data_IF_058759231696
#
_entry.id   IF_058759231696
#
_cell.length_a   1.000
_cell.length_b   1.000
_cell.length_c   1.000
_cell.angle_alpha   90.00
_cell.angle_beta   90.00
_cell.angle_gamma   90.00
#
_symmetry.space_group_name_H-M   'P 1'
#
loop_
_entity.id
_entity.type
_entity.pdbx_description
1 polymer ?
#
# COMPACT_ATOMS: atom_id res chain seq x y z
N UNK A 1 -11.27 14.19 -33.65
CA UNK A 1 -12.17 14.68 -32.54
C UNK A 1 -11.81 16.10 -32.10
N UNK A 2 -12.92 17.04 -31.89
CA UNK A 2 -12.09 18.64 -31.23
C UNK A 2 -12.31 18.15 -29.48
N UNK A 3 -10.64 18.69 -29.33
CA UNK A 3 -10.36 18.24 -27.54
C UNK A 3 -12.09 19.06 -26.92
N UNK A 4 -12.65 18.25 -26.52
CA UNK A 4 -14.07 18.90 -25.28
C UNK A 4 -13.11 19.46 -24.12
N UNK A 5 -13.50 21.15 -23.71
CA UNK A 5 -13.37 21.27 -22.87
C UNK A 5 -14.22 21.17 -21.42
N UNK A 6 -13.36 20.98 -20.36
CA UNK A 6 -13.55 21.11 -18.95
C UNK A 6 -15.25 21.54 -18.96
N UNK A 7 -15.48 23.01 -19.24
CA UNK A 7 -16.90 23.39 -18.90
C UNK A 7 -17.96 23.11 -19.95
N UNK A 8 -17.74 22.12 -21.22
CA UNK A 8 -18.50 21.43 -22.03
C UNK A 8 -19.03 20.25 -21.49
N UNK A 9 -18.39 19.71 -20.56
CA UNK A 9 -18.51 18.20 -20.06
C UNK A 9 -18.95 18.48 -19.14
N UNK A 10 -19.20 19.37 -18.37
CA UNK A 10 -19.74 19.66 -16.59
C UNK A 10 -20.97 20.21 -17.13
N UNK A 11 -21.39 20.71 -18.52
CA UNK A 11 -22.35 21.04 -18.90
C UNK A 11 -23.45 19.99 -19.72
N UNK A 12 -22.87 19.10 -20.07
CA UNK A 12 -23.61 17.49 -20.48
C UNK A 12 -24.54 16.54 -19.27
N UNK A 13 -25.32 16.10 -19.48
CA UNK A 13 -25.86 15.36 -18.69
C UNK A 13 -24.44 13.93 -18.85
N UNK A 14 -24.47 13.25 -17.46
CA UNK A 14 -23.73 12.34 -16.55
C UNK A 14 -23.74 11.16 -18.03
N UNK A 15 -25.18 11.07 -17.96
CA UNK A 15 -25.49 9.81 -19.22
C UNK A 15 -24.89 10.08 -20.93
N UNK A 16 -24.42 11.28 -20.59
CA UNK A 16 -24.10 11.38 -22.21
C UNK A 16 -22.60 11.26 -22.21
N UNK A 17 -21.93 11.94 -21.07
CA UNK A 17 -20.27 12.15 -20.89
C UNK A 17 -20.36 10.39 -20.54
N UNK A 18 -20.84 9.31 -20.14
CA UNK A 18 -20.63 7.72 -19.95
C UNK A 18 -21.06 7.43 -21.11
N UNK A 19 -21.82 7.79 -22.61
CA UNK A 19 -22.09 7.40 -23.85
C UNK A 19 -20.36 7.62 -24.14
N UNK A 20 -20.25 8.70 -24.16
CA UNK A 20 -18.90 9.14 -24.89
C UNK A 20 -17.80 8.33 -24.73
N UNK A 21 -17.75 7.95 -23.28
CA UNK A 21 -16.27 7.10 -22.44
C UNK A 21 -16.32 5.94 -22.93
N UNK A 22 -17.86 5.31 -23.39
CA UNK A 22 -17.91 3.72 -23.37
C UNK A 22 -17.76 3.70 -25.38
N UNK A 23 -18.32 4.64 -26.12
CA UNK A 23 -18.19 4.70 -27.53
C UNK A 23 -17.21 5.15 -28.18
N UNK A 24 -16.44 5.81 -27.59
CA UNK A 24 -15.13 6.71 -28.24
C UNK A 24 -13.74 5.95 -27.88
N UNK A 25 -14.35 5.62 -26.14
CA UNK A 25 -12.40 5.47 -25.96
C UNK A 25 -12.79 3.89 -24.77
N UNK A 26 -13.90 3.40 -25.25
CA UNK A 26 -13.84 1.90 -24.60
C UNK A 26 -13.85 1.32 -23.37
N UNK A 27 -14.28 2.63 -22.29
CA UNK A 27 -14.04 2.77 -21.08
C UNK A 27 -15.70 2.56 -20.50
N UNK A 28 -15.66 1.12 -20.40
CA UNK A 28 -16.96 1.06 -19.30
C UNK A 28 -17.02 1.47 -18.16
N UNK A 29 -17.69 2.27 -17.88
CA UNK A 29 -18.15 3.36 -16.66
C UNK A 29 -19.42 3.10 -15.63
N UNK A 30 -19.61 2.61 -14.86
CA UNK A 30 -21.17 2.30 -14.21
C UNK A 30 -21.73 3.68 -13.71
N UNK A 31 -22.85 4.31 -14.20
CA UNK A 31 -23.48 5.59 -13.88
C UNK A 31 -24.14 5.74 -12.56
N UNK A 32 -22.91 6.18 -11.67
CA UNK A 32 -23.84 6.19 -10.67
C UNK A 32 -23.29 7.78 -10.14
N UNK A 33 -24.21 8.29 -10.17
CA UNK A 33 -24.96 10.09 -9.89
C UNK A 33 -24.27 10.75 -8.96
N UNK A 34 -23.56 9.86 -7.90
CA UNK A 34 -22.59 10.58 -7.06
C UNK A 34 -21.49 10.98 -7.87
N UNK A 35 -21.01 10.93 -8.90
CA UNK A 35 -19.63 11.08 -9.69
C UNK A 35 -19.54 11.70 -10.75
N UNK A 36 -20.28 12.21 -10.90
CA UNK A 36 -20.44 13.26 -12.38
C UNK A 36 -19.03 13.84 -12.52
N UNK A 37 -18.48 14.47 -11.37
CA UNK A 37 -17.04 15.11 -11.68
C UNK A 37 -15.92 14.13 -11.73
N UNK A 38 -15.59 12.85 -11.67
CA UNK A 38 -14.68 11.96 -11.49
C UNK A 38 -15.01 11.58 -12.70
N UNK A 39 -16.20 11.27 -13.86
CA UNK A 39 -16.42 10.79 -15.17
C UNK A 39 -15.03 12.01 -16.11
N UNK A 40 -15.80 13.48 -16.00
CA UNK A 40 -15.71 14.20 -16.59
C UNK A 40 -13.86 14.71 -16.65
N UNK A 41 -13.13 14.58 -15.49
CA UNK A 41 -11.89 14.03 -15.14
C UNK A 41 -11.34 12.81 -15.83
N UNK A 42 -12.31 11.84 -16.16
CA UNK A 42 -11.91 10.80 -16.91
C UNK A 42 -11.76 10.47 -18.05
N UNK A 43 -12.85 11.70 -18.66
CA UNK A 43 -12.80 11.81 -20.22
C UNK A 43 -11.43 12.53 -20.56
N UNK A 44 -11.19 13.89 -19.75
CA UNK A 44 -9.70 14.85 -19.88
C UNK A 44 -8.82 13.89 -19.69
N UNK A 45 -8.81 13.08 -19.25
CA UNK A 45 -7.68 11.97 -18.72
C UNK A 45 -7.77 11.21 -19.78
N UNK A 46 -8.58 10.63 -21.04
CA UNK A 46 -8.62 9.74 -21.69
C UNK A 46 -8.19 10.42 -23.84
N UNK A 47 -8.80 11.96 -23.11
CA UNK A 47 -8.40 12.59 -24.61
C UNK A 47 -6.90 13.03 -24.34
N UNK A 48 -6.43 13.18 -23.20
CA UNK A 48 -4.85 13.23 -23.15
C UNK A 48 -4.14 12.52 -23.11
N UNK A 49 -4.39 11.39 -23.05
CA UNK A 49 -3.64 9.73 -22.88
C UNK A 49 -3.17 9.29 -24.26
N UNK A 50 -2.30 9.36 -24.48
CA UNK A 50 -1.87 8.27 -25.64
C UNK A 50 -2.48 6.50 -25.14
N UNK A 51 -3.09 5.95 -26.04
CA UNK A 51 -3.39 4.96 -25.59
C UNK A 51 -2.47 4.18 -25.44
N UNK A 52 -2.74 3.38 -24.26
CA UNK A 52 -1.86 1.83 -23.63
C UNK A 52 -2.34 1.05 -22.99
N UNK A 53 -2.64 0.28 -22.44
CA UNK A 53 -2.97 -0.85 -21.71
C UNK A 53 -4.62 -0.80 -21.29
N UNK A 54 -5.25 -1.75 -22.03
CA UNK A 54 -6.55 -2.45 -21.12
C UNK A 54 -6.43 -3.12 -19.84
N UNK A 55 -6.55 -2.56 -18.76
CA UNK A 55 -6.33 -3.39 -17.69
C UNK A 55 -7.27 -2.47 -16.19
N UNK A 56 -8.64 -3.38 -15.87
CA UNK A 56 -9.65 -3.60 -14.75
C UNK A 56 -9.21 -2.33 -13.88
N UNK A 57 -9.76 -1.43 -13.82
CA UNK A 57 -9.67 -0.34 -12.49
C UNK A 57 -10.97 -0.73 -11.29
N UNK A 58 -9.96 -1.06 -10.57
CA UNK A 58 -10.70 -1.39 -9.09
C UNK A 58 -10.00 -0.18 -8.53
N UNK A 59 -11.39 0.79 -7.41
CA UNK A 59 -10.89 1.97 -6.91
C UNK A 59 -10.11 1.47 -5.94
N UNK A 60 -9.04 2.56 -5.59
CA UNK A 60 -8.83 2.88 -4.29
C UNK A 60 -7.24 4.20 -4.37
N UNK A 61 -8.52 5.41 -4.62
CA UNK A 61 -7.21 6.53 -4.26
C UNK A 61 -6.41 7.05 -3.33
N UNK A 62 -5.15 7.06 -3.48
CA UNK A 62 -4.72 8.30 -2.68
C UNK A 62 -3.18 7.88 -2.73
N UNK A 63 -2.18 9.04 -2.68
CA UNK A 63 -0.84 9.18 -2.42
C UNK A 63 -0.08 9.09 -3.35
N UNK A 64 0.04 9.19 -4.75
CA UNK A 64 1.39 9.65 -5.70
C UNK A 64 2.04 10.98 -5.66
N UNK A 65 2.70 10.51 -4.63
CA UNK A 65 4.13 11.59 -4.16
C UNK A 65 5.53 10.63 -4.18
N UNK A 66 6.12 11.72 -5.22
CA UNK A 66 7.78 11.12 -5.83
C UNK A 66 8.44 10.18 -5.35
N UNK A 67 8.72 8.81 -5.73
CA UNK A 67 9.40 7.86 -6.11
C UNK A 67 11.37 8.50 -6.30
N UNK A 68 11.76 8.66 -4.98
CA UNK A 68 12.98 8.61 -5.34
C UNK A 68 13.24 6.97 -5.14
N UNK A 69 14.21 6.63 -6.07
CA UNK A 69 14.72 5.13 -6.17
C UNK A 69 15.26 4.75 -4.53
N UNK A 70 14.35 4.07 -3.95
CA UNK A 70 14.97 3.81 -2.54
C UNK A 70 15.43 2.43 -2.46
N UNK A 71 16.64 2.17 -2.49
CA UNK A 71 16.78 0.85 -2.22
C UNK A 71 15.85 -0.40 -1.60
N UNK A 72 15.37 -1.37 -2.41
CA UNK A 72 14.05 -1.60 -1.97
C UNK A 72 14.94 -3.77 -2.18
N UNK A 73 13.95 -3.91 -0.46
CA UNK A 73 15.03 -5.41 0.00
C UNK A 73 13.58 -6.45 -0.18
N UNK A 74 14.00 -7.46 -0.50
CA UNK A 74 12.36 -8.69 -0.45
C UNK A 74 12.73 -8.93 1.00
N UNK A 75 11.22 -9.29 1.83
CA UNK A 75 11.59 -9.47 2.96
C UNK A 75 10.50 -10.82 2.96
N UNK A 76 9.94 -11.60 3.69
CA UNK A 76 9.59 -12.50 4.29
C UNK A 76 9.02 -12.28 6.00
N UNK A 77 8.06 -12.58 6.65
CA UNK A 77 7.44 -12.34 8.33
C UNK A 77 7.11 -13.32 7.91
N UNK A 78 7.17 -14.21 8.92
CA UNK A 78 6.69 -14.99 9.36
C UNK A 78 5.32 -15.06 10.13
N UNK A 79 4.40 -15.66 9.89
CA UNK A 79 3.59 -15.97 10.74
C UNK A 79 3.25 -16.16 12.31
N UNK A 80 2.21 -15.81 12.69
CA UNK A 80 2.75 -15.61 14.17
C UNK A 80 0.62 -16.10 14.58
N UNK A 81 0.83 -17.40 15.10
CA UNK A 81 -0.31 -17.51 15.78
C UNK A 81 -1.13 -16.22 17.03
N UNK A 82 -2.08 -15.58 17.01
CA UNK A 82 -3.10 -14.81 17.79
C UNK A 82 -2.14 -13.25 17.17
N UNK A 83 -1.69 -13.31 16.28
CA UNK A 83 -1.46 -12.00 15.81
C UNK A 83 -1.74 -11.58 14.64
N UNK A 84 -1.61 -10.04 14.49
CA UNK A 84 -2.77 -10.10 12.72
C UNK A 84 -1.94 -10.31 11.29
N UNK A 85 -2.93 -10.71 10.92
CA UNK A 85 -2.22 -10.94 9.17
C UNK A 85 -0.97 -10.57 7.78
N UNK A 86 -1.14 -8.72 9.11
CA UNK A 86 0.17 -7.79 8.87
C UNK A 86 0.43 -7.15 9.64
N UNK A 87 1.70 -6.45 9.42
CA UNK A 87 2.53 -5.54 9.92
C UNK A 87 2.65 -4.30 9.69
N UNK A 88 1.79 -3.56 10.43
CA UNK A 88 1.58 -1.95 10.36
C UNK A 88 3.24 -1.18 10.47
N UNK A 89 4.31 -0.64 10.03
CA UNK A 89 4.72 0.63 9.98
C UNK A 89 4.57 1.69 9.37
N UNK A 90 5.27 2.79 9.80
CA UNK A 90 5.63 3.89 9.51
C UNK A 90 6.84 4.59 9.86
N UNK A 91 7.02 4.68 8.23
CA UNK A 91 8.35 5.23 7.98
C UNK A 91 8.39 6.89 6.99
N UNK A 92 8.97 8.14 8.37
CA UNK A 92 8.74 9.45 7.65
C UNK A 92 7.62 9.19 7.34
N UNK A 93 6.66 9.00 7.71
CA UNK A 93 4.93 9.77 7.39
C UNK A 93 4.34 8.54 6.75
N UNK A 94 4.90 7.95 6.19
CA UNK A 94 4.45 7.05 4.99
C UNK A 94 4.30 5.91 5.87
N UNK A 95 2.83 5.21 5.89
CA UNK A 95 2.55 4.08 6.63
C UNK A 95 2.51 2.53 5.52
N UNK A 96 3.16 1.95 6.31
CA UNK A 96 2.74 0.25 5.12
C UNK A 96 2.49 -0.78 5.71
N UNK A 97 1.46 -1.46 5.12
CA UNK A 97 0.75 -2.42 5.42
C UNK A 97 1.55 -3.77 5.03
N UNK A 98 2.21 -4.29 5.76
CA UNK A 98 3.08 -5.62 5.16
C UNK A 98 2.55 -6.95 5.43
N UNK A 99 2.11 -8.03 4.45
CA UNK A 99 1.13 -9.13 4.89
C UNK A 99 2.50 -10.01 5.56
N UNK A 100 1.60 -11.05 6.33
CA UNK A 100 2.43 -12.14 6.76
C UNK A 100 2.54 -12.89 5.76
N UNK A 101 3.26 -14.49 5.47
CA UNK A 101 3.77 -15.29 4.98
C UNK A 101 3.51 -14.84 3.96
N UNK A 102 3.86 -13.83 3.53
CA UNK A 102 3.90 -13.37 1.89
C UNK A 102 5.61 -12.82 1.65
N UNK A 103 6.14 -12.92 0.57
CA UNK A 103 7.50 -12.39 0.17
C UNK A 103 6.86 -11.05 -0.41
N UNK A 104 7.53 -9.70 0.08
CA UNK A 104 6.99 -8.35 -0.10
C UNK A 104 8.44 -7.69 -0.37
N UNK A 105 8.39 -7.02 -1.61
CA UNK A 105 9.62 -5.67 -1.60
C UNK A 105 8.99 -4.29 -0.90
N UNK A 106 10.03 -4.36 0.15
CA UNK A 106 9.99 -2.72 0.59
C UNK A 106 11.10 -2.12 0.76
N UNK A 107 11.16 -0.61 1.07
CA UNK A 107 12.42 0.04 0.96
C UNK A 107 13.24 0.01 2.65
N UNK A 108 14.64 -0.25 2.45
CA UNK A 108 15.18 -0.94 3.09
C UNK A 108 14.78 -0.06 5.01
N UNK A 109 14.58 1.24 4.55
CA UNK A 109 14.29 1.99 5.72
C UNK A 109 13.36 1.34 5.94
N UNK A 110 11.74 0.27 6.03
CA UNK A 110 11.44 -0.51 6.50
C UNK A 110 11.95 -1.48 6.95
N UNK A 111 12.90 -2.24 6.68
CA UNK A 111 13.62 -3.26 7.01
C UNK A 111 14.16 -2.90 8.06
N UNK A 112 15.12 -1.56 8.40
CA UNK A 112 15.76 -1.08 9.64
C UNK A 112 14.86 -0.86 10.74
N UNK A 113 13.62 -0.29 10.54
CA UNK A 113 12.63 -0.29 11.66
C UNK A 113 11.92 -1.72 11.72
N UNK A 114 12.09 -2.92 11.38
CA UNK A 114 11.92 -3.73 11.53
C UNK A 114 12.75 -4.90 12.32
N UNK A 115 14.10 -4.52 12.03
CA UNK A 115 15.16 -4.65 13.01
C UNK A 115 15.34 -4.10 14.00
N UNK A 116 15.10 -3.05 14.57
CA UNK A 116 15.41 -2.30 15.76
C UNK A 116 13.91 -2.27 16.64
N UNK A 117 12.66 -3.10 16.24
CA UNK A 117 11.55 -3.36 16.81
C UNK A 117 11.87 -4.33 17.71
N UNK A 118 12.07 -4.05 18.67
CA UNK A 118 12.65 -5.20 20.09
C UNK A 118 11.46 -4.97 21.10
N UNK A 119 11.09 -6.20 21.76
CA UNK A 119 10.12 -6.17 23.21
C UNK A 119 10.98 -6.55 24.60
N UNK A 120 10.44 -6.30 25.34
CA UNK A 120 11.57 -6.69 26.82
C UNK A 120 10.89 -7.82 27.06
N UNK A 121 11.36 -8.88 27.10
CA UNK A 121 10.80 -9.86 27.55
C UNK A 121 11.71 -10.51 29.02
N UNK A 122 10.49 -10.71 29.65
CA UNK A 122 11.60 -11.21 31.28
C UNK A 122 11.48 -12.87 31.08
N UNK A 123 13.31 -13.43 31.39
CA UNK A 123 13.66 -14.21 31.43
C UNK A 123 13.87 -14.30 32.87
N UNK A 124 13.34 -15.63 33.40
CA UNK A 124 13.46 -16.06 34.86
C UNK A 124 14.52 -16.77 35.02
N UNK A 125 16.35 -16.65 35.44
CA UNK A 125 17.09 -17.14 35.05
C UNK A 125 17.35 -17.65 36.99
N UNK A 126 17.78 -19.00 36.81
CA UNK A 126 18.16 -19.54 38.14
C UNK A 126 19.83 -19.42 38.24
N UNK A 127 20.47 -18.55 39.36
CA UNK A 127 21.51 -18.70 39.75
C UNK A 127 21.95 -20.09 40.21
N UNK A 128 23.19 -20.15 39.78
CA UNK A 128 23.83 -21.77 39.92
C UNK A 128 24.39 -22.01 41.41
N UNK A 129 24.72 -20.70 41.96
CA UNK A 129 25.25 -20.63 43.12
C UNK A 129 24.72 -20.77 44.55
N UNK A 130 23.15 -20.01 44.12
CA UNK A 130 22.06 -19.49 45.36
C UNK A 130 21.05 -20.31 45.07
N UNK A 131 20.98 -20.88 43.84
CA UNK A 131 19.34 -21.25 43.67
C UNK A 131 17.97 -20.30 43.41
N UNK A 132 18.06 -19.26 44.06
CA UNK A 132 17.37 -18.10 43.90
C UNK A 132 16.93 -18.01 42.21
N UNK A 133 15.78 -17.88 41.93
CA UNK A 133 15.08 -17.05 40.80
C UNK A 133 14.56 -15.91 40.88
N UNK A 134 15.52 -15.09 39.90
CA UNK A 134 15.28 -13.53 39.09
C UNK A 134 15.14 -13.65 38.24
N UNK A 135 14.41 -12.69 38.15
CA UNK A 135 13.73 -12.23 36.48
C UNK A 135 14.54 -11.39 35.85
N UNK A 136 15.41 -11.57 34.84
CA UNK A 136 16.04 -10.40 33.73
C UNK A 136 15.52 -9.75 32.79
N UNK A 137 15.35 -8.79 32.54
CA UNK A 137 14.97 -8.06 30.96
C UNK A 137 15.78 -8.23 29.94
N UNK A 138 15.17 -8.83 29.15
CA UNK A 138 15.66 -9.14 27.81
C UNK A 138 15.37 -8.56 26.66
N UNK A 139 15.80 -8.20 25.85
CA UNK A 139 15.69 -7.58 24.68
C UNK A 139 15.49 -8.49 23.51
N UNK A 140 14.24 -8.95 22.90
CA UNK A 140 13.96 -9.56 21.98
C UNK A 140 13.33 -8.87 20.80
N UNK A 141 13.80 -9.72 19.41
CA UNK A 141 12.99 -9.10 18.55
C UNK A 141 11.19 -8.87 18.15
N UNK A 142 10.89 -8.22 17.91
CA UNK A 142 9.17 -8.03 18.30
C UNK A 142 8.62 -8.93 16.90
N UNK A 143 9.99 -9.23 16.02
CA UNK A 143 8.97 -9.82 14.36
C UNK A 143 10.27 -10.11 14.34
N UNK A 144 9.15 -12.13 14.01
CA UNK A 144 10.42 -12.97 12.98
C UNK A 144 10.12 -12.93 11.45
N UNK A 145 10.67 -12.18 11.29
CA UNK A 145 11.12 -11.56 9.48
C UNK A 145 12.46 -12.11 9.40
N UNK A 146 12.64 -12.34 7.78
CA UNK A 146 13.93 -12.89 6.75
C UNK A 146 14.14 -11.43 6.24
N UNK A 147 15.21 -11.34 5.73
CA UNK A 147 15.63 -10.91 4.28
C UNK A 147 15.91 -11.66 3.23
N UNK A 148 15.21 -11.44 1.83
CA UNK A 148 15.81 -12.58 0.98
C UNK A 148 16.15 -11.86 -0.20
N UNK A 149 17.55 -11.28 0.45
CA UNK A 149 18.43 -11.12 -1.06
C UNK A 149 18.42 -11.77 -2.36
N UNK A 150 18.11 -11.44 -3.19
CA UNK A 150 18.10 -12.01 -4.71
C UNK A 150 19.66 -11.51 -5.07
#
# INVERSE_FOLDING_TARGET
MAKLTKAKLEAMSATEIADILKNEHGIEVDVDDENKGALVEQVLAAQTAKPNDTGKVTTKSSGGKAATKSKKTKILIGEQEGEADYVFVGVNGRQYQIPRGKEVEVPAEVVQVLRDAVTEKFETKTDPKTGQKYSKPKMVPRFNFQVITE
#
